data_IF_249329879277
#
_entry.id   IF_249329879277
#
_cell.length_a   1.000
_cell.length_b   1.000
_cell.length_c   1.000
_cell.angle_alpha   90.00
_cell.angle_beta   90.00
_cell.angle_gamma   90.00
#
_symmetry.space_group_name_H-M   'P 1'
#
loop_
_entity.id
_entity.type
_entity.pdbx_description
1 polymer ?
#
# COMPACT_ATOMS: atom_id res chain seq x y z
N UNK A 1 -17.79 -15.60 24.23
CA UNK A 1 -17.29 -15.32 22.67
C UNK A 1 -16.00 -14.84 23.12
N UNK A 2 -14.70 -15.39 21.43
CA UNK A 2 -13.23 -15.31 21.59
C UNK A 2 -13.34 -13.52 21.63
N UNK A 3 -12.75 -12.89 22.11
CA UNK A 3 -12.38 -11.70 22.12
C UNK A 3 -11.62 -11.21 20.81
N UNK A 4 -12.18 -10.89 19.59
CA UNK A 4 -11.81 -10.00 18.41
C UNK A 4 -10.60 -9.19 18.65
N UNK A 5 -9.42 -9.50 17.55
CA UNK A 5 -8.43 -8.94 17.30
C UNK A 5 -8.75 -7.24 17.33
N UNK A 6 -7.72 -6.08 17.61
CA UNK A 6 -7.82 -5.41 17.54
C UNK A 6 -6.35 -4.71 17.53
N UNK A 7 -5.99 -4.47 16.38
CA UNK A 7 -4.97 -4.22 15.33
C UNK A 7 -4.63 -2.45 15.80
N UNK A 8 -3.52 -2.15 16.59
CA UNK A 8 -3.19 -0.51 16.24
C UNK A 8 -1.52 -0.70 14.71
N UNK A 9 -2.12 0.10 13.85
CA UNK A 9 -1.52 0.78 13.14
C UNK A 9 -0.52 1.69 12.80
N UNK A 10 0.31 1.88 13.05
CA UNK A 10 1.22 2.81 12.99
C UNK A 10 2.66 2.91 11.51
N UNK A 11 1.56 3.17 10.44
CA UNK A 11 2.45 2.94 8.99
C UNK A 11 3.19 3.78 9.14
N UNK A 12 4.29 4.85 9.27
CA UNK A 12 5.28 5.65 8.73
C UNK A 12 5.88 6.15 10.36
N UNK A 13 7.34 6.38 10.39
CA UNK A 13 8.24 6.46 11.34
C UNK A 13 7.95 8.41 11.89
N UNK A 14 7.20 8.92 11.08
CA UNK A 14 6.71 10.36 11.27
C UNK A 14 6.20 10.16 12.53
N UNK A 15 4.99 9.21 12.84
CA UNK A 15 4.38 9.01 13.80
C UNK A 15 4.48 8.78 15.03
N UNK A 16 5.93 7.83 14.91
CA UNK A 16 6.50 7.56 16.04
C UNK A 16 7.95 9.00 16.31
N UNK A 17 7.63 9.59 15.82
CA UNK A 17 8.30 10.96 16.16
C UNK A 17 7.56 11.68 16.72
N UNK A 18 6.47 11.83 16.25
CA UNK A 18 5.20 12.67 17.14
C UNK A 18 4.54 12.02 18.79
N UNK A 19 4.82 10.97 19.13
CA UNK A 19 4.66 10.84 20.18
C UNK A 19 4.87 8.68 20.56
N UNK A 20 5.07 9.02 21.67
CA UNK A 20 5.78 8.00 21.89
C UNK A 20 4.33 6.54 22.00
N UNK A 21 5.15 4.81 22.06
CA UNK A 21 3.98 4.22 21.60
C UNK A 21 2.74 3.88 22.59
N UNK A 22 3.05 4.70 24.09
CA UNK A 22 1.85 4.39 25.03
C UNK A 22 0.80 5.03 24.39
N UNK A 23 1.12 6.17 23.95
CA UNK A 23 -0.03 7.34 23.50
C UNK A 23 -0.40 6.97 22.47
N UNK A 24 -0.07 6.40 21.51
CA UNK A 24 -0.75 5.78 20.10
C UNK A 24 -1.57 4.70 20.68
N UNK A 25 -1.35 3.54 21.89
CA UNK A 25 -2.19 2.62 22.14
C UNK A 25 -3.25 3.71 22.70
N UNK A 26 -2.84 4.24 23.52
CA UNK A 26 -4.09 5.27 24.32
C UNK A 26 -4.95 5.92 23.89
N UNK A 27 -5.04 6.13 22.58
CA UNK A 27 -5.20 7.35 21.42
C UNK A 27 -6.02 6.09 20.53
N UNK A 28 -5.41 4.61 20.75
CA UNK A 28 -6.53 3.56 19.73
C UNK A 28 -7.26 3.31 20.66
N UNK A 29 -6.97 3.19 22.28
CA UNK A 29 -8.43 3.07 23.54
C UNK A 29 -9.22 3.87 23.61
N UNK A 30 -8.71 5.26 23.35
CA UNK A 30 -10.16 6.16 23.56
C UNK A 30 -11.21 6.01 23.33
N UNK A 31 -12.38 6.41 24.06
CA UNK A 31 -13.31 6.74 23.26
C UNK A 31 -14.16 7.20 21.83
N UNK A 32 -12.76 8.54 21.69
CA UNK A 32 -13.34 8.81 19.99
C UNK A 32 -12.21 7.78 19.36
N UNK A 33 -12.01 6.82 19.32
CA UNK A 33 -11.84 5.51 18.73
C UNK A 33 -11.99 3.99 18.51
N UNK A 34 -11.46 3.23 19.44
CA UNK A 34 -11.99 1.99 19.10
C UNK A 34 -12.26 1.32 20.52
N UNK A 35 -12.57 2.26 21.39
CA UNK A 35 -12.46 1.69 23.20
C UNK A 35 -12.39 0.22 23.46
N UNK A 36 -10.87 -0.16 22.86
CA UNK A 36 -10.34 -1.66 23.49
C UNK A 36 -9.20 -1.23 23.63
N UNK A 37 -8.64 -2.19 23.95
CA UNK A 37 -6.87 -2.06 23.88
C UNK A 37 -6.60 -2.96 22.90
N UNK A 38 -5.39 -2.34 21.88
CA UNK A 38 -5.33 -3.03 20.72
C UNK A 38 -4.54 -4.43 21.47
N UNK A 39 -4.43 -5.44 21.09
CA UNK A 39 -4.47 -7.03 21.29
C UNK A 39 -2.87 -7.08 20.47
N UNK A 40 -2.62 -6.31 19.15
CA UNK A 40 -1.79 -6.39 18.14
C UNK A 40 -1.25 -4.97 17.76
N UNK A 41 -0.14 -4.69 17.46
CA UNK A 41 0.39 -3.78 17.26
C UNK A 41 1.48 -4.02 15.73
N UNK A 42 0.97 -3.05 14.59
CA UNK A 42 2.26 -3.00 13.18
C UNK A 42 2.92 -1.51 13.57
N UNK A 43 4.12 -1.93 13.43
CA UNK A 43 4.98 -1.03 13.37
C UNK A 43 6.03 -0.95 12.17
N UNK A 44 6.10 0.63 11.81
CA UNK A 44 6.82 0.58 10.17
C UNK A 44 8.00 0.64 10.30
N UNK A 45 8.26 -1.22 9.70
CA UNK A 45 9.67 -1.71 9.85
C UNK A 45 10.30 -1.21 8.33
N UNK A 46 9.85 -1.44 7.06
CA UNK A 46 10.46 -1.07 5.72
C UNK A 46 9.26 0.28 5.38
N UNK A 47 9.61 1.31 5.21
CA UNK A 47 8.91 2.18 4.31
C UNK A 47 9.03 2.63 3.26
N UNK A 48 9.01 3.45 2.96
CA UNK A 48 9.19 4.57 1.17
C UNK A 48 10.84 4.80 1.57
N UNK A 49 11.06 5.37 2.79
CA UNK A 49 12.35 6.25 3.20
C UNK A 49 13.26 5.18 3.29
N UNK A 50 12.98 3.69 3.72
CA UNK A 50 14.03 2.69 4.10
C UNK A 50 13.49 1.96 5.22
N UNK A 51 14.63 0.77 5.34
CA UNK A 51 14.34 0.09 7.19
C UNK A 51 14.79 1.04 8.09
N UNK A 52 13.53 0.74 9.26
CA UNK A 52 14.11 2.23 10.51
C UNK A 52 14.61 1.02 11.37
N UNK A 53 15.72 0.16 11.15
CA UNK A 53 16.87 -0.56 11.53
C UNK A 53 17.84 -1.05 10.95
N UNK A 54 18.78 -0.94 11.37
CA UNK A 54 19.89 -1.40 10.43
C UNK A 54 19.93 -2.80 9.75
N UNK A 55 19.77 -2.78 8.49
CA UNK A 55 19.87 -3.37 7.15
C UNK A 55 21.15 -3.73 6.81
N UNK A 56 21.77 -4.93 6.09
CA UNK A 56 22.51 -5.22 5.11
C UNK A 56 22.00 -5.20 3.78
N UNK A 57 20.51 -4.10 3.31
CA UNK A 57 20.41 -4.50 2.29
C UNK A 57 20.61 -2.81 1.58
N UNK A 58 20.15 -2.13 2.54
CA UNK A 58 20.15 -0.47 2.80
C UNK A 58 20.25 0.02 4.16
N UNK A 59 21.82 0.32 4.59
CA UNK A 59 22.29 0.68 6.43
C UNK A 59 21.63 2.22 6.27
N UNK A 60 20.98 2.71 5.65
CA UNK A 60 20.34 4.18 6.05
C UNK A 60 18.87 4.30 5.72
N UNK A 61 18.06 4.99 6.45
CA UNK A 61 16.89 5.27 5.89
C UNK A 61 17.52 7.02 5.81
N UNK A 62 16.62 7.28 4.52
CA UNK A 62 16.74 8.16 3.85
C UNK A 62 15.88 9.15 4.92
N UNK A 63 15.83 9.90 6.27
CA UNK A 63 15.74 11.01 6.87
C UNK A 63 16.31 12.49 6.36
N UNK A 64 15.46 13.56 6.71
CA UNK A 64 16.10 14.64 6.22
C UNK A 64 16.70 14.94 7.54
N UNK A 65 16.80 14.71 8.69
CA UNK A 65 17.32 14.79 10.32
C UNK A 65 16.99 13.47 10.69
N UNK A 66 17.54 12.77 11.67
CA UNK A 66 17.43 11.51 12.81
C UNK A 66 16.50 12.19 13.57
N UNK A 67 15.00 11.54 13.98
CA UNK A 67 14.19 11.66 14.96
C UNK A 67 15.12 11.70 16.12
N UNK A 68 14.76 13.16 17.42
CA UNK A 68 14.83 13.30 18.61
C UNK A 68 14.32 12.72 19.49
N UNK A 69 14.66 11.94 20.52
CA UNK A 69 14.26 11.13 21.61
C UNK A 69 13.32 12.29 22.57
N UNK A 70 11.98 12.05 22.89
CA UNK A 70 11.12 12.73 23.17
C UNK A 70 11.26 13.57 24.46
N UNK A 71 11.94 12.52 25.04
CA UNK A 71 12.27 12.36 27.06
C UNK A 71 13.96 13.05 27.07
N UNK A 72 14.82 12.77 26.57
CA UNK A 72 16.20 13.39 26.43
C UNK A 72 16.43 14.21 24.99
N UNK A 73 15.98 14.54 24.31
CA UNK A 73 16.00 15.58 23.01
C UNK A 73 17.79 14.71 22.41
N UNK A 74 18.15 13.73 22.53
CA UNK A 74 19.02 13.33 21.78
C UNK A 74 18.65 12.85 20.48
N UNK A 75 19.76 13.08 19.84
CA UNK A 75 19.32 12.37 18.48
C UNK A 75 19.35 10.95 18.47
N UNK A 76 17.56 10.03 18.22
CA UNK A 76 18.17 8.55 18.19
C UNK A 76 19.01 8.56 16.76
N UNK A 77 19.59 7.42 17.02
CA UNK A 77 20.22 7.07 15.73
C UNK A 77 19.49 6.22 14.81
N UNK A 78 19.19 6.43 13.08
CA UNK A 78 18.65 6.38 12.72
C UNK A 78 17.86 4.33 12.61
N UNK A 79 19.24 3.51 12.91
CA UNK A 79 19.03 2.56 12.85
C UNK A 79 18.78 1.37 14.03
N UNK A 80 18.56 2.29 14.89
CA UNK A 80 18.15 1.63 16.35
C UNK A 80 16.18 1.82 16.92
N UNK A 81 16.00 2.28 15.40
CA UNK A 81 14.51 2.79 16.21
C UNK A 81 13.63 1.23 16.40
N UNK A 82 13.25 0.48 15.29
CA UNK A 82 12.32 -0.80 15.06
C UNK A 82 12.67 -1.82 16.25
N UNK A 83 13.56 -1.77 16.85
CA UNK A 83 14.02 -2.78 18.36
C UNK A 83 13.64 -2.12 19.43
N UNK A 84 14.07 -0.66 19.37
CA UNK A 84 13.72 -0.22 20.72
C UNK A 84 12.00 0.08 20.64
N UNK A 85 11.51 0.40 19.65
CA UNK A 85 9.91 0.23 19.48
C UNK A 85 9.70 -1.06 19.68
N UNK A 86 10.17 -2.03 19.70
CA UNK A 86 9.82 -3.79 20.00
C UNK A 86 9.22 -3.95 21.27
N UNK A 87 10.68 -3.13 21.77
CA UNK A 87 11.25 -3.37 23.27
C UNK A 87 10.14 -2.50 24.03
N UNK A 88 9.54 -1.37 23.51
CA UNK A 88 8.85 -0.78 24.35
C UNK A 88 7.57 -1.37 24.19
N UNK A 89 6.77 -1.73 23.36
CA UNK A 89 5.64 -3.01 22.70
C UNK A 89 5.35 -3.60 24.26
N UNK A 90 6.68 -4.54 24.18
CA UNK A 90 6.93 -5.35 25.17
C UNK A 90 6.83 -5.17 26.76
N UNK A 91 7.17 -4.04 26.83
CA UNK A 91 7.54 -3.74 28.14
C UNK A 91 5.88 -2.97 28.94
N UNK A 92 5.44 -2.50 27.73
CA UNK A 92 3.48 -2.11 27.85
C UNK A 92 2.70 -3.37 28.00
N UNK A 93 2.98 -4.15 27.23
CA UNK A 93 2.24 -5.67 27.82
C UNK A 93 3.07 -6.66 26.85
N UNK A 94 3.70 -7.31 27.60
CA UNK A 94 4.33 -8.60 27.01
C UNK A 94 3.85 -9.88 26.20
N UNK A 95 2.47 -9.89 26.18
CA UNK A 95 1.65 -10.67 25.25
C UNK A 95 1.04 -9.80 24.19
N UNK A 96 1.15 -8.87 23.98
CA UNK A 96 1.14 -7.79 22.77
C UNK A 96 1.79 -8.37 21.46
N UNK A 97 1.06 -9.37 20.66
CA UNK A 97 1.43 -9.38 19.26
C UNK A 97 2.33 -8.12 18.30
N UNK A 98 3.50 -8.24 17.91
CA UNK A 98 4.03 -7.41 16.79
C UNK A 98 3.95 -7.48 15.95
N UNK A 99 3.76 -6.62 14.86
CA UNK A 99 3.76 -6.87 13.27
C UNK A 99 5.26 -5.86 13.05
N UNK A 100 5.50 -6.33 11.99
CA UNK A 100 6.75 -5.75 11.14
C UNK A 100 5.66 -5.10 9.37
N UNK A 101 5.56 -4.22 9.41
CA UNK A 101 5.20 -3.36 7.82
C UNK A 101 5.89 -3.22 7.22
N UNK A 102 6.09 -3.69 6.29
CA UNK A 102 6.60 -3.73 4.40
C UNK A 102 5.99 -3.27 3.68
N UNK A 103 6.47 -1.78 3.17
CA UNK A 103 6.15 -1.43 1.51
C UNK A 103 7.17 -1.85 0.84
N UNK A 104 6.61 -2.97 -0.21
CA UNK A 104 7.52 -4.23 -1.15
C UNK A 104 7.51 -2.83 -2.27
N UNK A 105 7.22 -1.63 -2.53
CA UNK A 105 7.28 -0.32 -3.44
C UNK A 105 8.94 -0.06 -3.52
N UNK A 106 9.37 -0.31 -1.89
CA UNK A 106 10.91 0.03 -2.00
C UNK A 106 11.75 1.22 -2.82
N UNK A 107 11.05 2.18 -2.76
CA UNK A 107 11.02 3.48 -3.18
C UNK A 107 12.95 4.29 -2.87
N UNK A 108 13.36 3.63 -2.09
CA UNK A 108 14.57 4.31 -1.43
C UNK A 108 15.49 3.87 -2.33
N UNK A 109 14.95 2.34 -3.03
CA UNK A 109 16.41 1.66 -3.56
C UNK A 109 16.71 2.21 -5.36
N UNK A 110 18.44 2.56 -5.04
CA UNK A 110 18.66 3.13 -6.65
C UNK A 110 19.08 1.85 -7.32
N UNK A 111 18.18 1.70 -8.43
CA UNK A 111 18.63 0.87 -9.52
C UNK A 111 17.53 0.93 -10.71
N UNK A 112 17.82 1.18 -12.09
CA UNK A 112 17.25 1.22 -12.55
C UNK A 112 16.74 -0.28 -13.33
N UNK A 113 17.24 -1.35 -13.45
CA UNK A 113 17.24 -2.62 -13.77
C UNK A 113 16.41 -3.24 -12.85
N UNK A 114 16.02 -2.34 -11.55
CA UNK A 114 14.86 -3.20 -10.58
C UNK A 114 13.49 -2.19 -10.76
N UNK A 115 13.77 -1.63 -11.26
CA UNK A 115 12.31 -0.70 -11.40
C UNK A 115 11.25 -1.20 -12.49
N UNK A 116 9.69 -1.19 -11.86
CA UNK A 116 8.88 -1.12 -13.05
C UNK A 116 9.17 -0.03 -14.11
N UNK A 117 8.74 -0.77 -15.51
CA UNK A 117 8.06 -0.33 -16.25
C UNK A 117 6.74 0.08 -16.92
N UNK A 118 6.39 1.01 -17.57
CA UNK A 118 5.20 1.13 -18.26
C UNK A 118 5.08 0.82 -19.19
N UNK A 119 4.62 1.30 -19.96
CA UNK A 119 3.90 0.11 -21.66
C UNK A 119 4.64 0.96 -22.35
N UNK A 120 5.63 2.04 -22.34
CA UNK A 120 6.26 3.08 -22.76
C UNK A 120 7.44 2.90 -22.76
N UNK A 121 7.95 1.78 -21.83
CA UNK A 121 9.30 1.43 -21.09
C UNK A 121 9.98 2.79 -20.33
N UNK A 122 9.54 3.57 -19.79
CA UNK A 122 9.24 4.68 -18.62
C UNK A 122 9.49 4.02 -17.06
N UNK A 123 10.38 4.39 -16.91
CA UNK A 123 10.67 3.65 -15.21
C UNK A 123 10.12 4.28 -14.39
N UNK A 124 9.12 3.63 -13.72
CA UNK A 124 8.51 4.27 -12.49
C UNK A 124 9.44 4.72 -11.36
N UNK A 125 9.89 6.05 -10.83
CA UNK A 125 11.39 5.88 -10.49
C UNK A 125 11.23 5.53 -8.93
N UNK A 126 9.83 5.30 -8.22
CA UNK A 126 9.40 5.32 -7.18
C UNK A 126 9.06 3.91 -6.79
N UNK A 127 8.95 3.03 -7.88
CA UNK A 127 8.41 1.65 -7.87
C UNK A 127 9.11 0.50 -8.09
N UNK A 128 9.82 -0.48 -7.14
CA UNK A 128 10.72 -1.20 -7.82
C UNK A 128 9.58 -2.31 -7.98
N UNK A 129 9.85 -3.40 -9.01
CA UNK A 129 9.31 -4.83 -9.61
C UNK A 129 9.25 -5.76 -8.53
N UNK A 130 8.42 -6.17 -8.01
CA UNK A 130 8.69 -7.68 -6.73
C UNK A 130 8.60 -9.01 -7.77
N UNK A 131 7.87 -9.07 -9.15
CA UNK A 131 8.43 -10.03 -9.64
C UNK A 131 10.17 -10.28 -10.28
N UNK A 132 10.98 -9.33 -9.93
CA UNK A 132 12.52 -9.27 -9.87
C UNK A 132 12.86 -9.94 -8.60
N UNK A 133 13.60 -11.20 -9.47
CA UNK A 133 14.39 -11.97 -8.11
C UNK A 133 15.72 -11.25 -7.66
N UNK A 134 15.76 -10.18 -7.72
CA UNK A 134 16.64 -9.22 -6.95
C UNK A 134 15.99 -8.58 -5.87
N UNK A 135 14.61 -8.12 -6.10
CA UNK A 135 14.00 -7.43 -5.15
C UNK A 135 13.34 -8.85 -4.23
N UNK A 136 13.00 -9.77 -4.65
CA UNK A 136 12.78 -10.71 -3.80
C UNK A 136 13.59 -11.24 -2.54
N UNK A 137 15.00 -11.48 -3.52
CA UNK A 137 16.01 -11.80 -2.62
C UNK A 137 16.57 -10.72 -1.91
N UNK A 138 16.32 -9.19 -1.87
CA UNK A 138 16.58 -8.52 -1.03
C UNK A 138 15.76 -8.51 -0.11
N UNK A 139 13.95 -8.79 -0.13
CA UNK A 139 12.52 -8.68 0.37
C UNK A 139 13.38 -10.22 1.42
N UNK A 140 13.95 -11.22 1.38
CA UNK A 140 14.10 -12.34 2.32
C UNK A 140 15.37 -12.04 2.84
N UNK A 141 16.22 -11.33 3.12
CA UNK A 141 17.25 -10.52 3.75
C UNK A 141 16.60 -9.57 4.83
N UNK A 142 15.55 -8.56 4.59
CA UNK A 142 15.06 -8.08 5.38
C UNK A 142 14.12 -8.90 6.11
N UNK A 143 13.41 -9.90 5.79
CA UNK A 143 12.80 -10.64 6.40
C UNK A 143 13.39 -11.87 7.22
N UNK A 144 14.44 -12.07 7.28
CA UNK A 144 15.41 -12.84 8.08
C UNK A 144 16.04 -12.00 9.12
N UNK A 145 16.32 -10.04 9.02
CA UNK A 145 16.67 -9.01 9.94
C UNK A 145 15.42 -9.17 10.89
N UNK A 146 14.02 -8.95 10.42
CA UNK A 146 12.88 -8.24 11.06
C UNK A 146 12.87 -9.76 12.15
N UNK A 147 13.32 -11.42 11.42
CA UNK A 147 12.33 -12.37 12.56
C UNK A 147 13.45 -12.50 13.61
N UNK A 148 15.26 -11.85 13.30
CA UNK A 148 15.89 -11.89 14.14
C UNK A 148 15.53 -11.15 15.25
N UNK A 149 14.88 -9.75 15.58
CA UNK A 149 14.14 -8.70 16.42
C UNK A 149 13.02 -9.78 16.76
N UNK A 150 12.53 -10.95 16.09
CA UNK A 150 11.67 -11.38 17.30
C UNK A 150 10.18 -10.61 16.62
N UNK A 151 9.86 -10.11 15.73
CA UNK A 151 8.16 -9.83 15.18
C UNK A 151 7.31 -11.27 15.03
N UNK A 152 6.16 -11.61 15.12
CA UNK A 152 5.52 -12.60 15.17
C UNK A 152 4.33 -12.12 13.75
N UNK A 153 4.64 -11.42 12.90
CA UNK A 153 4.22 -11.43 11.48
C UNK A 153 4.58 -10.31 11.20
N UNK A 154 4.86 -10.97 9.66
CA UNK A 154 4.74 -9.68 8.50
C UNK A 154 3.81 -9.15 7.64
N UNK A 155 3.67 -7.71 7.64
CA UNK A 155 2.40 -6.95 6.59
C UNK A 155 3.06 -6.42 5.71
N UNK A 156 2.43 -7.22 4.22
CA UNK A 156 2.67 -6.47 2.83
C UNK A 156 1.57 -5.09 2.56
N UNK A 157 2.64 -4.04 2.23
CA UNK A 157 1.28 -3.39 1.97
C UNK A 157 1.46 -3.32 -0.03
N UNK A 158 0.03 -3.75 -0.24
CA UNK A 158 0.09 -4.35 -1.72
C UNK A 158 -0.41 -3.03 -2.73
N UNK A 159 -0.79 -1.51 -1.59
CA UNK A 159 -1.26 -0.56 -2.32
C UNK A 159 -0.33 0.08 -3.30
N UNK A 160 -0.52 0.40 -4.08
CA UNK A 160 0.07 0.62 -5.30
C UNK A 160 1.53 0.46 -5.43
N UNK A 161 1.41 -1.22 -5.45
CA UNK A 161 3.49 -1.88 -5.82
C UNK A 161 2.70 -2.24 -7.09
N UNK A 162 1.89 -1.86 -8.21
CA UNK A 162 2.02 -1.67 -9.90
C UNK A 162 1.05 -1.09 -10.32
N UNK A 163 1.32 0.17 -10.17
CA UNK A 163 0.21 1.51 -9.83
C UNK A 163 -0.09 1.43 -11.40
N UNK A 164 -1.51 1.35 -11.87
CA UNK A 164 -2.49 1.55 -12.73
C UNK A 164 -3.06 3.48 -12.89
N UNK A 165 -2.33 4.19 -13.23
CA UNK A 165 -4.20 5.42 -13.10
C UNK A 165 -3.94 6.53 -14.33
N UNK A 166 -4.39 7.37 -14.73
CA UNK A 166 -4.75 8.01 -15.88
C UNK A 166 -3.28 8.79 -15.64
N UNK A 167 -2.82 9.09 -16.97
CA UNK A 167 -1.17 9.72 -17.16
C UNK A 167 -1.62 10.83 -17.59
N UNK A 168 -0.79 12.06 -16.85
CA UNK A 168 -1.45 13.25 -17.08
C UNK A 168 0.26 13.76 -18.13
N UNK A 169 1.17 12.76 -18.61
CA UNK A 169 2.37 12.69 -18.96
C UNK A 169 2.32 12.30 -20.86
N UNK A 170 1.52 11.41 -20.78
CA UNK A 170 1.16 10.37 -22.22
C UNK A 170 -0.53 10.74 -22.15
N UNK A 171 -1.00 11.45 -23.11
CA UNK A 171 -2.65 11.34 -23.23
C UNK A 171 -3.15 9.77 -23.64
N UNK A 172 -3.44 9.48 -21.79
CA UNK A 172 -4.04 7.70 -21.94
C UNK A 172 -3.57 7.22 -20.33
N UNK A 173 -3.63 6.03 -20.76
CA UNK A 173 -3.99 5.27 -19.46
C UNK A 173 -2.35 4.97 -19.46
N UNK A 174 -1.54 4.69 -18.34
CA UNK A 174 -0.37 4.34 -17.49
C UNK A 174 -0.71 2.82 -17.25
N UNK A 175 -0.27 1.99 -17.86
CA UNK A 175 -0.09 0.50 -17.38
C UNK A 175 1.36 0.18 -17.21
N UNK A 176 1.34 -0.32 -16.18
CA UNK A 176 2.93 -1.21 -15.38
C UNK A 176 2.69 -2.75 -15.88
N UNK A 177 4.24 -3.10 -15.44
CA UNK A 177 4.56 -4.74 -15.45
C UNK A 177 4.80 -5.07 -17.29
N UNK A 178 5.24 -4.24 -17.64
CA UNK A 178 6.32 -4.27 -19.32
C UNK A 178 7.56 -4.51 -18.85
N UNK A 179 8.20 -4.70 -17.61
CA UNK A 179 9.56 -5.09 -17.59
C UNK A 179 9.82 -6.84 -18.31
N UNK A 180 11.01 -6.67 -18.29
CA UNK A 180 11.40 -8.21 -18.91
C UNK A 180 10.81 -9.72 -17.59
N UNK A 181 10.94 -9.36 -16.67
CA UNK A 181 10.59 -9.93 -15.91
C UNK A 181 9.19 -10.58 -15.22
N UNK A 182 8.70 -9.20 -15.46
CA UNK A 182 7.02 -9.05 -15.57
C UNK A 182 6.54 -9.69 -17.03
N UNK A 183 7.09 -9.71 -18.22
CA UNK A 183 6.70 -10.04 -18.87
C UNK A 183 6.79 -11.51 -19.44
N UNK A 184 8.17 -11.99 -18.97
CA UNK A 184 8.43 -13.70 -18.64
C UNK A 184 7.41 -14.46 -17.59
N UNK A 185 7.37 -13.76 -16.43
CA UNK A 185 5.68 -14.18 -15.47
C UNK A 185 4.53 -14.10 -16.00
N UNK A 186 4.51 -13.53 -17.15
CA UNK A 186 2.95 -13.21 -17.95
C UNK A 186 2.82 -14.12 -19.18
N UNK A 187 4.35 -14.28 -19.60
CA UNK A 187 4.16 -15.56 -20.50
C UNK A 187 4.06 -17.17 -19.74
N UNK A 188 4.85 -17.22 -18.68
CA UNK A 188 4.28 -18.47 -18.04
C UNK A 188 2.90 -18.61 -17.32
N UNK A 189 2.10 -17.66 -17.51
CA UNK A 189 0.64 -17.42 -17.13
C UNK A 189 0.08 -17.33 -18.36
N UNK A 190 0.63 -17.60 -19.44
CA UNK A 190 -0.11 -17.61 -20.61
C UNK A 190 -0.34 -16.56 -21.66
N UNK A 191 0.02 -15.61 -21.03
CA UNK A 191 0.32 -14.56 -21.87
C UNK A 191 1.45 -14.09 -22.73
N UNK A 192 1.80 -13.91 -23.95
CA UNK A 192 2.46 -13.54 -24.62
C UNK A 192 2.84 -12.46 -25.37
N UNK A 193 1.58 -11.77 -25.20
CA UNK A 193 1.95 -10.38 -25.97
C UNK A 193 2.35 -8.74 -25.31
N UNK A 194 3.37 -8.08 -26.18
CA UNK A 194 3.75 -7.40 -25.44
C UNK A 194 3.46 -6.06 -25.04
N UNK A 195 4.51 -4.96 -24.65
CA UNK A 195 3.53 -3.72 -24.50
C UNK A 195 2.72 -2.83 -25.61
N UNK A 196 3.46 -2.85 -26.64
CA UNK A 196 3.11 -1.95 -27.94
C UNK A 196 1.57 -2.37 -28.00
N UNK A 197 0.65 -3.42 -27.75
CA UNK A 197 -0.92 -3.29 -27.87
C UNK A 197 -1.42 -2.44 -26.98
N UNK A 198 -0.57 -1.77 -26.14
CA UNK A 198 -1.37 -0.80 -25.24
C UNK A 198 -0.72 0.53 -25.25
N UNK A 199 0.01 0.90 -26.55
CA UNK A 199 0.22 2.52 -26.92
C UNK A 199 -0.38 3.13 -27.51
N UNK A 200 -0.96 4.05 -27.32
CA UNK A 200 -1.86 5.06 -27.75
C UNK A 200 -3.30 4.58 -27.75
N UNK A 201 -3.87 5.68 -28.69
CA UNK A 201 -5.48 5.55 -28.65
C UNK A 201 -6.09 4.13 -28.61
N UNK A 202 -5.68 3.24 -29.32
CA UNK A 202 -6.49 1.93 -29.11
C UNK A 202 -5.69 1.24 -28.17
N UNK A 203 -5.36 1.66 -26.68
CA UNK A 203 -5.14 0.64 -25.97
C UNK A 203 -6.57 0.02 -25.28
N UNK A 204 -5.62 -1.08 -24.71
CA UNK A 204 -6.89 -2.22 -24.51
C UNK A 204 -8.07 -1.73 -23.36
N UNK A 205 -6.91 -0.80 -22.32
CA UNK A 205 -7.41 -0.35 -21.23
C UNK A 205 -8.91 0.82 -21.40
N UNK A 206 -8.86 1.17 -23.02
CA UNK A 206 -10.33 2.22 -23.15
C UNK A 206 -11.70 2.17 -22.81
N UNK A 207 -11.69 0.34 -23.02
CA UNK A 207 -12.99 -0.18 -23.00
C UNK A 207 -13.19 0.02 -21.11
N UNK A 208 -12.26 0.03 -20.52
CA UNK A 208 -12.48 0.64 -18.89
C UNK A 208 -12.41 1.79 -18.31
N UNK A 209 -13.05 2.97 -19.02
CA UNK A 209 -12.81 4.42 -18.80
C UNK A 209 -14.01 4.50 -18.90
N UNK A 210 -14.63 5.68 -17.31
CA UNK A 210 -15.33 6.45 -17.34
C UNK A 210 -15.36 8.20 -17.75
N UNK A 211 -15.78 8.39 -18.04
CA UNK A 211 -15.74 9.94 -18.65
C UNK A 211 -16.82 10.82 -17.22
N UNK A 212 -15.39 11.08 -16.21
CA UNK A 212 -15.98 12.15 -15.45
C UNK A 212 -16.21 13.26 -15.28
N UNK A 213 -16.90 14.38 -14.66
CA UNK A 213 -16.74 15.87 -15.12
C UNK A 213 -15.55 16.64 -15.42
N UNK A 214 -14.26 15.85 -14.58
CA UNK A 214 -13.06 16.79 -14.42
C UNK A 214 -12.16 15.86 -15.36
N UNK A 215 -12.47 14.62 -16.35
CA UNK A 215 -11.68 13.48 -17.47
C UNK A 215 -12.08 12.41 -17.03
N UNK A 216 -11.41 11.27 -17.21
CA UNK A 216 -11.25 9.51 -17.29
C UNK A 216 -10.93 9.08 -16.16
N UNK A 217 -11.94 8.20 -15.62
CA UNK A 217 -11.50 7.44 -14.27
C UNK A 217 -11.49 6.09 -14.78
N UNK A 218 -10.71 4.80 -14.12
CA UNK A 218 -10.68 3.81 -14.09
C UNK A 218 -11.91 2.73 -13.66
N UNK A 219 -12.64 1.92 -14.24
CA UNK A 219 -13.34 1.13 -13.53
C UNK A 219 -13.11 -0.30 -12.71
N UNK A 220 -13.47 -0.24 -11.65
CA UNK A 220 -13.00 -1.36 -11.15
C UNK A 220 -13.21 -2.72 -11.93
N UNK A 221 -12.03 -4.05 -12.04
CA UNK A 221 -13.05 -5.08 -13.01
C UNK A 221 -12.30 -6.51 -12.04
N UNK A 222 -13.52 -7.22 -12.36
CA UNK A 222 -13.04 -8.20 -11.24
C UNK A 222 -12.27 -9.46 -12.20
N UNK A 223 -10.94 -9.49 -12.13
CA UNK A 223 -10.01 -10.21 -12.44
C UNK A 223 -10.34 -11.45 -14.03
N UNK A 224 -11.33 -12.28 -13.05
CA UNK A 224 -12.03 -13.48 -13.84
C UNK A 224 -13.28 -12.89 -14.20
N UNK A 225 -13.45 -11.98 -14.79
CA UNK A 225 -14.26 -11.72 -15.46
C UNK A 225 -13.59 -11.83 -17.25
N UNK A 226 -15.18 -12.56 -18.07
CA UNK A 226 -14.72 -12.76 -19.37
C UNK A 226 -14.65 -11.39 -20.38
N UNK A 227 -14.46 -11.47 -21.51
CA UNK A 227 -14.37 -10.45 -22.26
C UNK A 227 -15.77 -10.25 -23.25
N UNK A 228 -16.49 -10.93 -22.68
CA UNK A 228 -17.38 -10.44 -22.78
C UNK A 228 -18.53 -9.69 -21.69
N UNK A 229 -18.27 -9.74 -20.53
CA UNK A 229 -18.59 -8.80 -19.44
C UNK A 229 -18.26 -7.38 -19.50
N UNK A 230 -16.52 -7.49 -20.27
CA UNK A 230 -15.95 -5.69 -20.41
C UNK A 230 -16.61 -5.30 -22.17
N UNK A 231 -17.08 -6.17 -22.24
CA UNK A 231 -17.98 -5.56 -23.81
C UNK A 231 -19.25 -4.83 -23.39
N UNK A 232 -20.23 -5.89 -22.46
CA UNK A 232 -21.21 -5.63 -22.14
C UNK A 232 -21.64 -4.10 -21.17
N UNK A 233 -19.98 -3.85 -20.46
CA UNK A 233 -19.78 -2.94 -19.66
C UNK A 233 -19.93 -1.60 -20.45
N UNK A 234 -18.45 -1.53 -21.18
CA UNK A 234 -18.57 -0.93 -22.42
C UNK A 234 -19.84 -0.37 -23.60
N UNK A 235 -20.27 -1.16 -24.16
CA UNK A 235 -21.62 -1.28 -24.55
C UNK A 235 -22.62 -0.42 -24.05
N UNK A 236 -23.11 -0.65 -22.60
CA UNK A 236 -23.67 -0.43 -21.45
C UNK A 236 -23.78 1.50 -21.35
N UNK A 237 -22.62 1.47 -21.51
CA UNK A 237 -21.96 3.07 -21.19
C UNK A 237 -21.94 3.67 -22.99
N UNK A 238 -22.02 3.03 -23.73
CA UNK A 238 -21.80 3.80 -25.03
C UNK A 238 -20.74 4.10 -25.51
N UNK A 239 -19.48 3.60 -25.04
CA UNK A 239 -18.25 3.75 -25.84
C UNK A 239 -17.83 2.85 -26.82
N UNK A 240 -18.58 1.61 -27.24
CA UNK A 240 -18.68 0.73 -28.14
C UNK A 240 -19.99 0.57 -28.84
N UNK A 241 -20.36 0.56 -30.27
CA UNK A 241 -21.15 -0.29 -31.19
C UNK A 241 -21.23 -1.70 -30.76
N UNK A 242 -22.50 -2.44 -31.16
CA UNK A 242 -22.97 -3.77 -30.62
C UNK A 242 -21.89 -4.64 -31.90
N UNK A 243 -21.16 -3.59 -33.15
CA UNK A 243 -20.67 -4.16 -33.97
C UNK A 243 -19.77 -4.42 -34.40
N UNK A 244 -18.90 -3.79 -33.25
CA UNK A 244 -17.35 -2.92 -33.71
C UNK A 244 -16.53 -4.54 -32.84
N UNK A 245 -16.17 -5.04 -33.65
CA UNK A 245 -15.28 -5.98 -33.93
C UNK A 245 -13.56 -6.04 -33.00
N UNK A 246 -13.34 -4.31 -33.55
CA UNK A 246 -11.95 -4.36 -32.52
C UNK A 246 -12.15 -4.41 -31.38
N UNK A 247 -13.05 -3.73 -31.05
CA UNK A 247 -13.53 -3.76 -29.10
C UNK A 247 -13.78 -5.20 -28.87
N UNK A 248 -14.38 -6.14 -29.81
CA UNK A 248 -13.92 -7.63 -29.21
C UNK A 248 -13.03 -8.28 -29.35
N UNK A 249 -12.00 -7.90 -29.99
CA UNK A 249 -10.40 -8.49 -29.60
C UNK A 249 -9.60 -8.06 -28.78
N UNK A 250 -10.22 -6.51 -28.92
CA UNK A 250 -9.41 -5.38 -27.59
C UNK A 250 -10.14 -6.38 -26.18
N UNK A 251 -10.78 -6.76 -25.98
CA UNK A 251 -11.76 -7.25 -24.69
C UNK A 251 -11.19 -8.80 -24.53
N UNK A 252 -11.01 -9.05 -25.33
CA UNK A 252 -10.24 -10.75 -25.28
C UNK A 252 -9.12 -10.27 -24.85
N UNK A 253 -8.45 -9.75 -25.44
CA UNK A 253 -6.56 -9.12 -25.10
C UNK A 253 -6.48 -8.75 -24.20
N UNK A 254 -7.75 -7.83 -23.38
CA UNK A 254 -7.41 -6.97 -22.05
C UNK A 254 -7.72 -8.15 -20.86
N UNK A 255 -8.78 -9.05 -21.22
CA UNK A 255 -9.36 -10.30 -20.45
C UNK A 255 -7.81 -10.80 -19.96
N UNK A 256 -7.56 -11.25 -21.07
CA UNK A 256 -6.39 -12.11 -20.92
C UNK A 256 -5.54 -11.69 -19.82
N UNK A 257 -4.45 -10.43 -20.39
CA UNK A 257 -3.54 -9.51 -19.53
C UNK A 257 -4.33 -9.55 -18.15
N UNK A 258 -5.40 -8.80 -17.80
CA UNK A 258 -5.76 -9.19 -16.49
C UNK A 258 -5.73 -10.10 -15.74
N UNK A 259 -6.36 -11.39 -16.29
CA UNK A 259 -5.95 -12.82 -15.62
C UNK A 259 -4.60 -13.21 -15.59
N UNK A 260 -4.08 -12.78 -16.16
CA UNK A 260 -2.50 -13.34 -16.26
C UNK A 260 -1.72 -12.68 -15.17
N UNK A 261 -1.79 -11.04 -15.53
CA UNK A 261 -1.56 -10.08 -14.27
C UNK A 261 -1.70 -10.39 -12.76
N UNK A 262 -3.26 -10.98 -12.83
CA UNK A 262 -3.55 -10.98 -11.62
C UNK A 262 -2.85 -12.34 -10.77
N UNK A 263 -2.65 -13.28 -11.32
CA UNK A 263 -1.87 -14.45 -10.76
C UNK A 263 -0.48 -14.16 -10.71
N UNK A 264 0.19 -13.80 -11.89
CA UNK A 264 1.58 -13.23 -11.63
C UNK A 264 1.67 -12.40 -10.25
N UNK A 265 0.55 -11.08 -9.63
CA UNK A 265 0.79 -10.49 -8.74
C UNK A 265 0.99 -11.59 -7.62
N UNK A 266 -0.28 -12.34 -7.81
CA UNK A 266 -0.60 -13.34 -6.69
C UNK A 266 0.86 -14.50 -6.49
N UNK A 267 1.49 -14.72 -7.45
CA UNK A 267 2.75 -15.55 -7.26
C UNK A 267 3.98 -14.65 -6.55
N UNK A 268 4.54 -13.41 -7.30
CA UNK A 268 5.09 -12.68 -6.69
C UNK A 268 4.85 -12.43 -4.76
N UNK A 269 3.57 -12.08 -4.80
CA UNK A 269 3.16 -11.61 -3.20
C UNK A 269 3.48 -12.61 -2.42
N UNK A 270 3.19 -14.14 -2.82
CA UNK A 270 3.23 -15.75 -1.94
C UNK A 270 5.35 -15.72 -2.14
N UNK A 271 6.01 -14.92 -3.29
CA UNK A 271 7.32 -15.27 -3.21
C UNK A 271 7.78 -14.67 -2.10
N UNK A 272 7.36 -13.28 -1.92
CA UNK A 272 7.39 -12.46 -0.69
C UNK A 272 7.49 -12.88 0.39
N UNK A 273 6.55 -13.66 0.74
CA UNK A 273 6.15 -14.25 2.21
C UNK A 273 6.52 -15.58 2.67
N UNK A 274 7.22 -15.69 1.32
CA UNK A 274 8.17 -17.06 1.35
C UNK A 274 9.12 -17.34 2.84
N UNK A 275 9.85 -16.35 2.33
CA UNK A 275 10.65 -16.93 4.01
C UNK A 275 10.14 -16.66 5.01
N UNK A 276 9.13 -15.90 5.29
CA UNK A 276 8.38 -15.66 6.57
C UNK A 276 7.98 -16.55 6.94
N UNK A 277 7.26 -17.68 6.24
CA UNK A 277 5.97 -19.06 6.09
C UNK A 277 7.53 -19.73 6.69
N UNK A 278 8.44 -19.78 6.25
CA UNK A 278 9.83 -20.80 6.29
C UNK A 278 10.11 -20.93 7.76
N UNK A 279 9.91 -19.50 8.66
CA UNK A 279 10.22 -19.50 9.94
C UNK A 279 9.12 -19.17 10.94
N UNK A 280 7.78 -19.50 10.50
CA UNK A 280 6.93 -20.06 10.55
C UNK A 280 6.34 -18.82 11.68
N UNK A 281 6.37 -17.46 10.78
CA UNK A 281 5.59 -16.18 11.08
C UNK A 281 4.41 -15.76 10.06
N UNK A 282 3.78 -15.50 11.06
CA UNK A 282 2.62 -14.68 10.28
C UNK A 282 2.53 -14.23 8.81
N UNK A 283 1.81 -14.24 8.07
CA UNK A 283 1.93 -12.86 7.03
C UNK A 283 0.58 -12.34 6.24
N UNK A 284 0.61 -11.02 6.07
CA UNK A 284 -0.71 -10.49 5.79
C UNK A 284 -0.64 -9.48 4.56
N UNK A 285 -2.11 -9.18 4.03
CA UNK A 285 -1.48 -7.98 2.69
C UNK A 285 -2.56 -7.13 3.57
N UNK A 286 -2.31 -5.63 2.82
CA UNK A 286 -3.35 -4.87 2.98
C UNK A 286 -3.23 -4.52 1.41
N UNK A 287 -5.13 -4.65 1.16
CA UNK A 287 -5.42 -4.39 -0.02
C UNK A 287 -5.94 -2.98 -0.27
N UNK A 288 -6.21 -1.95 -1.57
CA UNK A 288 -6.79 -1.27 -1.47
C UNK A 288 -7.78 -0.95 -1.70
N UNK A 289 -8.99 -1.78 -2.38
CA UNK A 289 -10.57 -1.53 -2.30
C UNK A 289 -10.86 -2.55 -2.21
N UNK A 290 -11.85 -2.72 -0.87
CA UNK A 290 -12.60 -4.07 -0.79
C UNK A 290 -11.62 -5.35 -1.32
N UNK A 291 -11.84 -6.60 -1.50
CA UNK A 291 -11.26 -6.97 -2.01
C UNK A 291 -10.89 -7.23 -3.33
N UNK A 292 -10.48 -6.33 -4.10
CA UNK A 292 -9.72 -5.91 -5.15
C UNK A 292 -8.70 -5.10 -4.93
N UNK A 293 -7.55 -4.90 -5.38
CA UNK A 293 -6.49 -3.92 -5.69
C UNK A 293 -6.88 -3.27 -6.88
N UNK A 294 -7.12 -2.27 -7.46
CA UNK A 294 -7.51 -1.88 -8.43
C UNK A 294 -5.81 -1.33 -9.30
N UNK A 295 -5.00 -0.93 -7.91
CA UNK A 295 -3.63 -0.51 -9.27
C UNK A 295 -3.08 -1.79 -8.99
N UNK A 296 -3.29 -3.20 -8.64
CA UNK A 296 -2.27 -4.12 -8.82
C UNK A 296 -3.16 -5.04 -9.45
N UNK A 297 -4.49 -5.17 -9.80
CA UNK A 297 -5.10 -5.40 -10.76
C UNK A 297 -5.42 -7.43 -10.04
N UNK A 298 -5.00 -7.54 -8.94
CA UNK A 298 -5.54 -8.81 -8.30
C UNK A 298 -6.16 -8.61 -7.32
N UNK A 299 -6.89 -9.67 -6.78
CA UNK A 299 -8.17 -9.93 -5.80
C UNK A 299 -7.63 -10.56 -4.85
N UNK A 300 -8.45 -11.01 -3.80
CA UNK A 300 -8.65 -11.86 -2.44
C UNK A 300 -8.56 -13.18 -2.48
N UNK A 301 -9.40 -13.74 -3.99
CA UNK A 301 -10.00 -14.69 -4.35
C UNK A 301 -8.58 -15.43 -4.86
N UNK A 302 -7.51 -14.91 -6.02
CA UNK A 302 -6.53 -15.30 -6.66
C UNK A 302 -5.58 -14.99 -5.54
N UNK A 303 -4.89 -14.66 -4.51
CA UNK A 303 -4.28 -14.23 -3.60
C UNK A 303 -4.72 -15.83 -2.68
N UNK A 304 -5.78 -15.93 -2.05
CA UNK A 304 -6.38 -17.30 -1.17
C UNK A 304 -5.61 -18.22 -2.27
N UNK A 305 -5.88 -18.47 -3.39
CA UNK A 305 -6.13 -19.47 -4.38
C UNK A 305 -4.45 -19.95 -4.59
N UNK A 306 -3.32 -18.94 -4.56
CA UNK A 306 -2.09 -18.83 -4.58
C UNK A 306 -1.63 -19.42 -3.45
N UNK A 307 -2.54 -19.00 -1.96
CA UNK A 307 -1.84 -19.21 -0.37
C UNK A 307 -1.07 -18.35 -0.71
N UNK A 308 -0.79 -17.30 -1.23
CA UNK A 308 -0.35 -16.46 -1.04
C UNK A 308 0.30 -15.67 0.59
N UNK A 309 -0.93 -15.37 1.30
CA UNK A 309 -0.71 -14.87 2.85
C UNK A 309 -1.46 -15.77 3.35
N UNK A 310 -1.39 -15.64 4.57
CA UNK A 310 -1.96 -16.34 5.59
C UNK A 310 -3.63 -15.33 5.88
N UNK A 311 -3.76 -13.88 5.84
CA UNK A 311 -4.36 -12.94 5.95
C UNK A 311 -4.60 -11.46 5.46
N UNK A 312 -5.79 -11.61 5.39
CA UNK A 312 -6.24 -10.25 4.22
C UNK A 312 -7.07 -8.77 5.05
N UNK A 313 -6.14 -7.66 5.16
CA UNK A 313 -6.75 -6.82 5.76
C UNK A 313 -7.42 -5.75 4.34
N UNK A 314 -8.84 -5.25 4.17
CA UNK A 314 -9.13 -4.54 3.10
C UNK A 314 -10.36 -3.72 3.77
N UNK A 315 -10.62 -2.52 3.42
CA UNK A 315 -11.74 -1.60 3.51
C UNK A 315 -12.37 -1.89 2.96
N UNK A 316 -13.79 -1.59 3.52
CA UNK A 316 -15.20 -2.37 2.93
C UNK A 316 -15.51 -3.57 2.38
N UNK A 317 -15.85 -4.52 3.58
CA UNK A 317 -15.62 -5.75 3.37
C UNK A 317 -17.30 -6.77 3.15
N UNK A 318 -17.48 -6.75 1.98
CA UNK A 318 -18.56 -7.82 1.58
C UNK A 318 -18.47 -9.12 2.49
N UNK A 319 -19.65 -9.07 3.74
CA UNK A 319 -19.29 -10.28 4.59
C UNK A 319 -19.93 -11.79 3.73
N UNK A 320 -20.78 -11.47 3.13
CA UNK A 320 -21.16 -12.57 1.84
C UNK A 320 -19.71 -12.98 1.14
N UNK A 321 -19.38 -12.16 0.60
CA UNK A 321 -17.68 -12.33 -0.15
C UNK A 321 -17.18 -13.51 0.87
N UNK A 322 -16.56 -12.49 2.02
CA UNK A 322 -15.64 -13.47 2.91
C UNK A 322 -16.64 -14.61 3.22
N UNK A 323 -17.72 -14.72 3.63
CA UNK A 323 -17.83 -15.93 4.16
C UNK A 323 -18.08 -17.12 3.00
N UNK A 324 -18.06 -17.13 1.62
CA UNK A 324 -18.19 -17.51 0.43
C UNK A 324 -16.58 -18.17 0.16
N UNK A 325 -15.46 -17.23 0.36
CA UNK A 325 -13.93 -17.43 0.39
C UNK A 325 -13.44 -18.31 1.19
N UNK A 326 -14.55 -18.13 2.62
CA UNK A 326 -13.41 -18.80 3.39
C UNK A 326 -12.29 -18.36 4.20
N UNK A 327 -11.84 -17.04 3.78
CA UNK A 327 -10.49 -15.91 3.66
C UNK A 327 -10.55 -15.82 5.41
N UNK A 328 -9.57 -15.93 5.87
CA UNK A 328 -8.89 -14.87 7.62
C UNK A 328 -8.66 -13.21 6.90
N UNK A 329 -9.83 -12.57 7.50
CA UNK A 329 -9.99 -11.18 7.29
C UNK A 329 -10.33 -10.21 8.27
N UNK A 330 -9.13 -9.47 8.12
CA UNK A 330 -9.21 -8.14 9.62
C UNK A 330 -10.40 -6.72 8.87
N UNK A 331 -10.64 -5.95 9.15
CA UNK A 331 -11.86 -4.79 8.45
C UNK A 331 -10.63 -4.00 8.70
N UNK A 332 -9.91 -3.03 7.98
CA UNK A 332 -9.03 -2.13 7.86
C UNK A 332 -10.18 -0.79 7.76
N UNK A 333 -10.15 -0.34 8.55
CA UNK A 333 -11.07 1.18 9.30
C UNK A 333 -10.76 2.41 8.82
N UNK A 334 -9.87 2.32 7.99
CA UNK A 334 -9.53 3.43 6.96
C UNK A 334 -9.87 3.37 5.28
N UNK A 335 -10.36 4.13 4.91
CA UNK A 335 -11.18 3.97 3.03
C UNK A 335 -9.74 3.94 2.72
N UNK A 336 -9.68 2.99 1.69
CA UNK A 336 -8.72 3.13 0.78
C UNK A 336 -7.01 2.56 1.19
N UNK A 337 -7.88 2.06 2.64
CA UNK A 337 -6.46 1.33 3.41
C UNK A 337 -5.36 2.38 3.31
N UNK A 338 -4.09 2.21 2.94
CA UNK A 338 -2.88 2.89 3.41
C UNK A 338 -3.10 4.11 1.94
N UNK A 339 -3.32 3.89 1.17
CA UNK A 339 -3.29 4.74 0.49
C UNK A 339 -3.03 6.91 0.42
N UNK A 340 -3.85 7.03 1.34
CA UNK A 340 -4.07 8.30 1.35
C UNK A 340 -2.98 8.45 2.53
N UNK A 341 -2.64 7.85 2.97
CA UNK A 341 -1.32 8.18 4.38
C UNK A 341 -0.24 7.87 3.97
N UNK A 342 0.14 6.58 2.87
CA UNK A 342 1.26 6.74 2.37
C UNK A 342 1.36 8.07 1.50
N UNK A 343 0.37 8.54 0.44
CA UNK A 343 0.52 9.37 -0.25
C UNK A 343 0.70 10.38 0.19
N UNK A 344 0.56 10.94 1.86
CA UNK A 344 1.00 12.18 3.00
C UNK A 344 2.28 11.86 2.82
N UNK A 345 2.73 10.85 3.55
CA UNK A 345 4.48 10.27 4.06
C UNK A 345 5.06 10.63 2.91
N UNK A 346 4.99 10.31 1.34
CA UNK A 346 5.66 10.72 0.86
C UNK A 346 6.27 12.15 0.14
N UNK A 347 5.16 12.83 0.83
CA UNK A 347 5.81 14.44 0.79
C UNK A 347 6.87 14.84 1.61
N UNK A 348 7.28 13.92 2.91
CA UNK A 348 7.88 13.95 3.91
C UNK A 348 9.71 13.58 3.85
N UNK A 349 9.43 12.22 2.46
CA UNK A 349 10.04 12.11 2.27
C UNK A 349 11.21 12.71 1.27
N UNK A 350 9.97 13.14 0.19
CA UNK A 350 10.58 13.76 -1.02
C UNK A 350 10.26 15.95 -0.71
N UNK A 351 10.31 16.24 0.27
CA UNK A 351 10.01 17.64 0.76
C UNK A 351 11.08 18.15 0.21
N UNK A 352 12.43 17.97 0.21
CA UNK A 352 13.93 18.77 -0.14
C UNK A 352 13.67 19.06 -1.81
N UNK A 353 13.23 17.69 -2.45
CA UNK A 353 13.27 17.66 -3.69
C UNK A 353 12.49 18.55 -4.68
N UNK A 354 11.33 18.52 -4.03
CA UNK A 354 10.23 19.03 -4.76
C UNK A 354 10.29 21.02 -4.65
N UNK A 355 10.60 21.07 -2.92
CA UNK A 355 11.37 22.83 -2.95
C UNK A 355 11.98 22.90 -3.49
N UNK A 356 13.51 22.08 -3.90
CA UNK A 356 14.53 22.37 -4.96
C UNK A 356 13.84 22.65 -6.07
N UNK A 357 13.38 21.66 -6.84
CA UNK A 357 12.73 21.64 -8.51
C UNK A 357 11.81 22.17 -8.85
N UNK A 358 11.00 22.43 -7.97
CA UNK A 358 9.30 22.72 -8.24
C UNK A 358 9.05 23.63 -7.16
N UNK A 359 9.74 24.30 -6.55
CA UNK A 359 9.43 25.44 -5.45
C UNK A 359 8.55 25.20 -4.46
N UNK A 360 8.33 26.65 -3.84
CA UNK A 360 7.24 26.44 -2.10
C UNK A 360 5.40 26.08 -3.00
N UNK A 361 5.36 27.35 -4.11
CA UNK A 361 3.75 27.08 -4.23
C UNK A 361 3.46 25.51 -4.39
N UNK A 362 4.52 24.78 -5.39
CA UNK A 362 3.98 23.60 -5.68
C UNK A 362 4.04 22.09 -4.55
N UNK A 363 5.21 22.81 -3.89
CA UNK A 363 5.16 22.11 -2.72
C UNK A 363 3.61 22.43 -1.46
N UNK A 364 3.42 23.33 -1.13
CA UNK A 364 2.37 23.79 -0.66
C UNK A 364 1.03 23.14 -0.87
N UNK A 365 0.45 23.09 -2.69
CA UNK A 365 -0.23 22.73 -3.26
C UNK A 365 -0.61 21.05 -2.89
N UNK A 366 0.92 20.23 -2.96
CA UNK A 366 0.56 19.26 -2.88
C UNK A 366 0.22 18.83 -1.48
N UNK A 367 0.92 19.46 -0.30
CA UNK A 367 0.74 19.34 0.76
C UNK A 367 -1.06 19.40 1.43
N UNK A 368 -1.56 20.41 0.96
CA UNK A 368 -2.90 21.08 1.44
C UNK A 368 -3.76 19.63 0.66
N UNK A 369 -3.62 19.50 -1.16
CA UNK A 369 -4.31 18.47 -1.94
C UNK A 369 -4.06 17.01 -0.21
N UNK A 370 -3.21 16.69 -0.60
CA UNK A 370 -2.58 15.16 0.14
C UNK A 370 -3.23 15.44 1.72
N UNK A 371 -2.95 16.52 2.51
CA UNK A 371 -3.72 16.53 3.81
C UNK A 371 -5.53 16.63 3.30
N UNK A 372 -5.72 17.19 3.01
CA UNK A 372 -7.08 16.71 2.71
C UNK A 372 -7.91 15.79 2.38
N UNK A 373 -7.21 15.06 1.65
CA UNK A 373 -7.48 13.24 1.15
C UNK A 373 -7.63 13.12 2.86
N UNK A 374 -5.92 12.95 3.22
CA UNK A 374 -6.10 12.41 4.72
C UNK A 374 -7.19 12.73 5.95
N UNK A 375 -7.63 13.24 5.65
CA UNK A 375 -8.42 14.15 7.00
C UNK A 375 -10.18 13.98 6.41
N UNK A 376 -9.97 14.01 5.08
CA UNK A 376 -11.03 13.56 4.39
C UNK A 376 -11.45 12.02 4.85
N UNK A 377 -10.28 10.83 4.81
CA UNK A 377 -10.65 9.77 5.20
C UNK A 377 -10.54 9.73 6.64
N UNK A 378 -12.05 9.87 7.47
CA UNK A 378 -12.72 9.37 8.13
C UNK A 378 -12.51 8.30 8.93
N UNK A 379 -12.52 7.98 10.14
CA UNK A 379 -12.85 6.82 10.35
C UNK A 379 -14.15 6.62 10.88
N UNK A 380 -15.24 6.01 10.67
CA UNK A 380 -16.32 6.00 10.86
C UNK A 380 -16.33 4.56 11.90
N UNK A 381 -16.80 5.25 13.30
CA UNK A 381 -16.80 4.57 14.64
C UNK A 381 -18.08 3.21 14.08
N UNK A 382 -18.62 2.91 14.33
CA UNK A 382 -19.77 2.50 13.74
C UNK A 382 -19.03 0.73 12.62
N UNK A 383 -18.12 1.33 12.22
CA UNK A 383 -16.97 -0.01 11.68
C UNK A 383 -16.19 -0.60 12.66
N UNK A 384 -16.01 0.06 13.84
CA UNK A 384 -15.24 -0.68 14.71
C UNK A 384 -16.27 -1.33 15.09
N UNK A 385 -17.92 -1.07 15.72
CA UNK A 385 -18.82 -2.12 16.01
C UNK A 385 -18.82 -3.27 15.17
N UNK A 386 -18.96 -2.92 13.80
CA UNK A 386 -19.46 -3.46 13.00
C UNK A 386 -18.94 -4.86 12.68
N UNK A 387 -17.41 -4.45 12.92
CA UNK A 387 -16.18 -5.76 13.47
C UNK A 387 -16.18 -6.45 13.92
N UNK A 388 -16.43 -6.13 15.19
CA UNK A 388 -16.51 -6.70 16.47
C UNK A 388 -17.98 -7.44 16.43
N UNK A 389 -18.70 -7.34 15.98
CA UNK A 389 -19.98 -8.09 15.97
C UNK A 389 -20.14 -9.16 15.21
N UNK A 390 -19.82 -8.82 13.68
CA UNK A 390 -19.44 -9.69 12.68
C UNK A 390 -18.68 -11.26 12.83
N UNK A 391 -19.37 -12.34 13.24
CA UNK A 391 -18.61 -13.54 13.26
C UNK A 391 -17.22 -13.84 12.11
N UNK A 392 -17.79 -13.45 11.07
CA UNK A 392 -17.07 -13.50 9.81
C UNK A 392 -15.40 -12.79 9.96
N UNK A 393 -15.49 -12.26 10.70
CA UNK A 393 -14.00 -11.20 10.84
C UNK A 393 -13.14 -11.52 12.09
N UNK A 394 -12.03 -11.96 11.58
CA UNK A 394 -11.12 -12.36 13.06
C UNK A 394 -11.08 -11.01 13.79
N UNK A 395 -10.96 -9.74 13.28
CA UNK A 395 -11.14 -8.50 14.03
C UNK A 395 -10.66 -6.83 12.78
N UNK A 396 -10.08 -6.20 13.68
CA UNK A 396 -9.90 -4.92 12.58
C UNK A 396 -8.79 -4.62 13.27
N UNK A 397 -8.77 -3.53 11.84
CA UNK A 397 -7.00 -2.62 12.20
C UNK A 397 -7.44 -1.65 11.83
N UNK A 398 -6.64 -0.50 12.40
CA UNK A 398 -7.13 1.27 12.40
C UNK A 398 -5.54 1.86 12.87
N UNK A 399 -5.93 2.93 12.50
CA UNK A 399 -4.86 4.05 12.78
C UNK A 399 -5.25 5.23 13.64
N UNK A 400 -4.99 5.82 14.74
CA UNK A 400 -5.43 6.52 15.46
C UNK A 400 -5.12 7.75 15.06
N UNK A 401 -4.95 8.31 14.40
CA UNK A 401 -4.60 9.70 13.47
C UNK A 401 -5.65 10.60 14.01
N UNK A 402 -5.31 11.46 14.73
CA UNK A 402 -6.33 12.73 14.54
C UNK A 402 -6.18 13.90 13.81
N UNK A 403 -7.05 15.03 13.61
CA UNK A 403 -6.78 16.27 13.13
C UNK A 403 -5.88 17.02 14.06
N UNK A 404 -5.83 16.66 15.23
CA UNK A 404 -4.44 17.42 15.79
C UNK A 404 -3.07 16.88 15.73
N UNK A 405 -3.19 15.51 15.61
CA UNK A 405 -1.76 14.78 15.24
C UNK A 405 -1.70 15.40 13.48
N UNK A 406 -2.16 15.22 12.55
CA UNK A 406 -2.40 15.79 11.38
C UNK A 406 -1.25 17.45 11.02
N UNK A 407 -2.32 18.09 12.36
CA UNK A 407 -1.63 19.62 12.48
C UNK A 407 -0.19 19.69 13.09
N UNK A 408 0.34 18.57 13.95
CA UNK A 408 1.67 18.74 14.15
C UNK A 408 2.65 17.82 13.69
N UNK A 409 2.14 17.07 12.56
CA UNK A 409 3.01 16.44 11.74
C UNK A 409 3.08 17.69 10.58
N UNK A 410 2.21 18.51 9.73
CA UNK A 410 2.46 19.14 9.14
C UNK A 410 3.01 20.38 9.67
N UNK A 411 3.55 20.73 11.03
CA UNK A 411 4.01 21.55 11.54
C UNK A 411 5.53 21.65 11.43
N UNK A 412 5.56 19.85 11.93
CA UNK A 412 6.78 18.66 11.99
C UNK A 412 8.16 18.71 10.29
N UNK A 413 7.21 18.89 9.36
CA UNK A 413 7.16 18.80 7.82
C UNK A 413 7.77 20.33 7.89
N UNK A 414 7.08 21.68 8.14
CA UNK A 414 7.74 22.65 7.90
C UNK A 414 8.91 23.29 9.17
N UNK A 415 9.08 22.22 10.12
CA UNK A 415 10.42 22.74 10.27
C UNK A 415 11.14 22.09 9.94
N UNK A 416 11.40 20.80 9.53
CA UNK A 416 12.57 19.77 8.92
C UNK A 416 12.82 20.19 7.60
N UNK A 417 11.68 20.46 6.85
CA UNK A 417 11.86 20.83 5.21
C UNK A 417 12.72 22.16 5.12
N UNK A 418 14.27 21.65 4.74
CA UNK A 418 15.33 22.86 4.49
C UNK A 418 14.82 24.38 5.24
N UNK A 419 15.15 25.15 6.28
CA UNK A 419 15.79 26.16 7.11
C UNK A 419 15.11 27.55 6.43
N UNK A 420 13.60 27.69 5.74
CA UNK A 420 13.06 28.14 5.27
C UNK A 420 11.44 28.13 5.86
N UNK A 421 11.61 28.95 7.01
CA UNK A 421 9.84 29.51 7.60
C UNK A 421 9.20 29.37 6.28
N UNK A 422 8.57 28.20 6.29
CA UNK A 422 6.86 28.08 5.27
C UNK A 422 6.16 29.43 6.49
N UNK A 423 4.84 29.65 5.80
CA UNK A 423 4.45 31.03 6.41
C UNK A 423 3.69 30.39 7.72
N UNK A 424 3.94 30.87 8.75
CA UNK A 424 2.32 31.05 9.75
C UNK A 424 1.31 30.87 9.58
N UNK A 425 0.62 30.75 8.86
CA UNK A 425 -0.83 30.50 8.32
C UNK A 425 -1.08 29.04 7.30
N UNK A 426 -0.07 28.64 7.44
CA UNK A 426 -0.77 27.57 6.87
C UNK A 426 -0.87 26.36 8.28
#
# INVERSE_FOLDING_TARGET
MQKKRAILHIPHTEMLALKPIDEWIRAFASEKFARTTPTEIVLPAVGLGGPSFQSEVHPYPRYLEPPKDAKTGRYIRPFDLLPDWIEQCREINPEMRVWAFVNPVYAFLDGEYTRLLDQHGITLDDNMCITNEVIQKMTDIFIDELVAMNVDGIVFDLTDIYPQSGSNVVVGIQNTCFCPYCLDALAAEGYHEGAELFVGPQNPFRLLLRVDEDGTAHIPVDPEWPATSLLNLSLARGFIREDDNQAKQDANLLSSYIQARSRVVAQSVKRLAKRAREQEKMTAVILGDKYLDLTTMTDMKTLQRYEAVNEFWTPEVDRKYVLQQQAQVCVYLWSRATYSINAFFEIFETANTILALRGTEEFLKRLLHRSKRLLGNTLAPGNVFTAEMADEFQGFVGIPLSESDHADLVNLLSKRATGQILPPEI
#
